data_IF_806848437704
#
_entry.id   IF_806848437704
#
_cell.length_a   1.000
_cell.length_b   1.000
_cell.length_c   1.000
_cell.angle_alpha   90.00
_cell.angle_beta   90.00
_cell.angle_gamma   90.00
#
_symmetry.space_group_name_H-M   'P 1'
#
loop_
_entity.id
_entity.type
_entity.pdbx_description
1 polymer ?
#
# COMPACT_ATOMS: atom_id res chain seq x y z
N UNK A 1 -13.44 -16.48 7.99
CA UNK A 1 -14.52 -17.05 7.67
C UNK A 1 -15.50 -17.31 8.88
N UNK A 2 -16.80 -17.40 8.54
CA UNK A 2 -17.81 -17.92 9.73
C UNK A 2 -17.95 -19.13 9.66
N UNK A 3 -18.68 -19.58 10.42
CA UNK A 3 -19.04 -21.02 11.13
C UNK A 3 -20.54 -21.72 10.98
N UNK A 4 -20.51 -23.09 10.45
CA UNK A 4 -21.68 -23.74 10.07
C UNK A 4 -22.39 -22.85 8.88
N UNK A 5 -23.82 -22.89 9.23
CA UNK A 5 -24.37 -22.08 7.82
C UNK A 5 -23.58 -21.10 7.65
N UNK A 6 -22.55 -19.92 8.14
CA UNK A 6 -22.08 -18.82 7.91
C UNK A 6 -20.84 -18.98 7.41
N UNK A 7 -20.36 -20.10 6.84
CA UNK A 7 -19.42 -20.58 6.24
C UNK A 7 -19.15 -19.70 5.32
N UNK A 8 -19.91 -19.29 4.47
CA UNK A 8 -19.36 -18.70 3.40
C UNK A 8 -19.35 -17.03 3.64
N UNK A 9 -19.62 -16.04 4.85
CA UNK A 9 -19.37 -15.17 4.83
C UNK A 9 -17.64 -15.03 5.67
N UNK A 10 -17.37 -13.83 4.95
CA UNK A 10 -16.05 -13.10 5.44
C UNK A 10 -16.17 -12.02 6.64
N UNK A 11 -15.78 -12.16 7.83
CA UNK A 11 -15.59 -11.05 8.52
C UNK A 11 -14.92 -10.45 9.08
N UNK A 12 -14.98 -8.75 9.09
CA UNK A 12 -14.04 -7.94 9.50
C UNK A 12 -14.02 -7.71 11.08
N UNK A 13 -12.67 -8.36 11.46
CA UNK A 13 -12.46 -8.03 12.66
C UNK A 13 -11.44 -6.85 13.73
N UNK A 14 -11.36 -6.96 14.67
CA UNK A 14 -10.01 -6.22 15.46
C UNK A 14 -9.78 -4.44 14.75
N UNK A 15 -11.24 -3.84 15.62
CA UNK A 15 -11.03 -2.50 15.07
C UNK A 15 -10.51 -1.79 16.30
N UNK A 16 -9.15 -2.61 17.46
CA UNK A 16 -8.60 -1.77 17.64
C UNK A 16 -7.54 -0.39 17.66
N UNK A 17 -7.51 -0.54 16.22
CA UNK A 17 -6.86 0.64 15.77
C UNK A 17 -7.67 1.32 14.63
N UNK A 18 -9.01 1.46 14.77
CA UNK A 18 -10.05 1.99 13.56
C UNK A 18 -10.33 3.26 14.15
N UNK A 19 -10.30 4.50 13.40
CA UNK A 19 -10.39 5.74 14.10
C UNK A 19 -11.65 6.28 13.13
N UNK A 20 -12.04 7.05 13.59
CA UNK A 20 -13.42 8.09 13.09
C UNK A 20 -12.86 8.76 12.19
N UNK A 21 -12.81 8.93 10.53
CA UNK A 21 -12.44 9.64 9.74
C UNK A 21 -13.33 10.69 9.24
N UNK A 22 -14.87 10.97 9.61
CA UNK A 22 -15.57 11.66 9.61
C UNK A 22 -16.82 11.87 10.59
N UNK A 23 -17.66 13.00 10.43
CA UNK A 23 -18.07 13.56 11.71
C UNK A 23 -19.45 12.58 11.40
N UNK A 24 -20.18 11.83 12.39
CA UNK A 24 -21.74 11.18 12.00
C UNK A 24 -22.47 11.87 11.55
N UNK A 25 -22.83 13.09 11.93
CA UNK A 25 -23.91 14.21 11.68
C UNK A 25 -23.73 14.75 10.27
N UNK A 26 -22.67 15.52 10.19
CA UNK A 26 -22.50 16.79 9.54
C UNK A 26 -21.61 16.21 8.19
N UNK A 27 -21.11 14.64 8.07
CA UNK A 27 -20.15 13.93 7.49
C UNK A 27 -18.87 14.32 7.19
N UNK A 28 -18.77 15.88 7.55
CA UNK A 28 -17.58 17.06 7.71
C UNK A 28 -16.01 15.28 7.53
N UNK A 29 -14.75 15.25 6.53
CA UNK A 29 -13.88 15.06 6.78
C UNK A 29 -12.82 15.23 7.67
N UNK A 30 -12.02 14.13 8.44
CA UNK A 30 -11.28 15.00 9.41
C UNK A 30 -10.28 16.17 8.59
N UNK A 31 -9.28 16.62 9.04
CA UNK A 31 -8.78 17.50 8.43
C UNK A 31 -7.65 16.39 7.76
N UNK A 32 -6.57 16.80 7.26
CA UNK A 32 -5.30 16.43 6.74
C UNK A 32 -4.44 16.64 7.74
N UNK A 33 -3.59 15.65 8.31
CA UNK A 33 -2.44 15.98 9.22
C UNK A 33 -1.56 15.28 9.02
N UNK A 34 -0.09 15.51 9.13
CA UNK A 34 1.26 14.74 8.61
C UNK A 34 1.37 14.31 10.62
N UNK A 35 2.90 14.12 10.35
CA UNK A 35 3.50 13.48 12.04
C UNK A 35 2.76 12.49 12.64
N UNK A 36 2.35 11.63 12.13
CA UNK A 36 1.85 10.59 12.72
C UNK A 36 2.68 9.36 12.79
N UNK A 37 2.52 8.36 13.61
CA UNK A 37 3.11 7.63 13.70
C UNK A 37 2.80 6.00 12.59
N UNK A 38 3.42 5.13 12.31
CA UNK A 38 2.98 4.14 11.81
C UNK A 38 2.41 3.36 12.90
N UNK A 39 0.86 3.14 12.30
CA UNK A 39 -0.14 2.07 13.16
C UNK A 39 0.10 0.90 12.29
N UNK A 40 -0.11 -0.34 12.82
CA UNK A 40 -0.70 -1.23 12.06
C UNK A 40 0.83 -2.13 11.66
N UNK A 41 0.47 -3.05 10.28
CA UNK A 41 1.05 -4.29 9.53
C UNK A 41 1.68 -3.33 8.23
N UNK A 42 3.19 -3.17 8.88
CA UNK A 42 4.15 -2.53 7.45
C UNK A 42 3.75 -3.00 6.40
N UNK A 43 3.72 -4.19 6.30
CA UNK A 43 3.55 -5.39 4.63
C UNK A 43 2.30 -4.98 3.91
N UNK A 44 1.50 -4.82 4.78
CA UNK A 44 0.00 -4.31 3.73
C UNK A 44 -0.32 -2.79 3.91
N UNK A 45 0.55 -1.30 5.02
CA UNK A 45 0.04 -0.69 4.80
C UNK A 45 0.34 0.44 3.26
N UNK A 46 -0.33 1.36 3.33
CA UNK A 46 -0.62 2.55 1.88
C UNK A 46 0.83 2.62 1.76
N UNK A 47 1.24 3.33 0.44
CA UNK A 47 2.53 4.15 0.31
C UNK A 47 2.29 5.43 1.14
N UNK A 48 0.94 6.03 1.53
CA UNK A 48 0.85 7.25 1.87
C UNK A 48 1.11 6.98 3.48
N UNK A 49 0.87 5.71 4.06
CA UNK A 49 1.23 5.34 5.59
C UNK A 49 2.96 5.17 5.93
N UNK A 50 3.46 4.83 4.78
CA UNK A 50 5.26 5.08 5.21
C UNK A 50 5.48 6.52 4.92
N UNK A 51 5.39 6.99 3.96
CA UNK A 51 5.29 8.60 3.50
C UNK A 51 6.03 9.47 4.70
N UNK A 52 6.64 9.12 5.35
CA UNK A 52 7.75 9.34 6.44
C UNK A 52 7.91 8.78 7.51
N UNK A 53 8.34 7.68 6.84
CA UNK A 53 9.65 7.08 7.62
C UNK A 53 10.96 6.84 6.86
N UNK A 54 10.77 7.12 6.02
CA UNK A 54 12.58 7.26 5.32
C UNK A 54 12.75 8.28 5.03
N UNK A 55 14.11 8.52 5.54
CA UNK A 55 14.99 10.31 4.86
C UNK A 55 14.95 9.59 3.26
N UNK A 56 14.95 11.13 2.77
CA UNK A 56 15.56 11.17 1.34
C UNK A 56 16.95 11.89 1.90
N UNK A 57 18.09 11.40 1.84
CA UNK A 57 19.05 11.97 1.45
C UNK A 57 18.95 12.51 0.60
N UNK A 58 18.95 14.16 0.42
CA UNK A 58 19.23 14.80 -0.37
C UNK A 58 20.31 14.37 -1.52
N UNK A 59 20.92 13.34 -1.35
CA UNK A 59 22.38 12.73 -2.22
C UNK A 59 21.99 11.88 -3.29
N UNK A 60 20.92 12.30 -4.07
CA UNK A 60 20.35 11.19 -5.28
C UNK A 60 20.45 12.61 -6.61
N UNK A 61 20.49 13.37 -6.56
CA UNK A 61 20.90 15.15 -7.33
C UNK A 61 22.06 14.71 -8.05
N UNK A 62 23.08 14.00 -7.85
CA UNK A 62 24.92 13.64 -8.53
C UNK A 62 25.02 12.53 -9.76
N UNK A 63 23.27 11.36 -9.75
CA UNK A 63 23.48 11.04 -10.73
C UNK A 63 22.67 11.36 -12.25
N UNK A 64 22.05 12.39 -12.19
CA UNK A 64 21.81 13.18 -13.44
C UNK A 64 23.28 14.43 -13.94
N UNK A 65 24.04 14.65 -13.64
CA UNK A 65 25.03 15.19 -14.11
C UNK A 65 26.64 14.64 -14.56
N UNK A 66 26.67 13.82 -14.89
CA UNK A 66 27.62 13.46 -15.30
C UNK A 66 27.98 12.71 -16.78
N UNK A 67 27.35 14.01 -17.54
CA UNK A 67 27.27 13.69 -19.11
C UNK A 67 27.97 14.75 -19.52
N UNK A 68 28.79 15.23 -19.76
CA UNK A 68 30.04 16.09 -20.60
C UNK A 68 29.32 17.89 -20.75
N UNK A 69 29.83 19.04 -20.49
CA UNK A 69 30.75 19.82 -21.04
C UNK A 69 32.08 20.67 -19.86
N UNK A 70 32.99 20.51 -21.25
CA UNK A 70 34.11 21.63 -21.15
C UNK A 70 34.15 23.03 -21.07
N UNK A 71 34.80 24.10 -20.43
CA UNK A 71 35.54 24.82 -20.48
C UNK A 71 35.08 25.94 -19.59
N UNK A 72 35.58 26.57 -18.43
CA UNK A 72 35.83 27.82 -18.37
C UNK A 72 35.38 28.88 -17.43
N UNK A 73 36.17 29.17 -16.17
CA UNK A 73 36.66 30.64 -15.37
C UNK A 73 35.30 31.08 -14.59
N UNK A 74 35.51 31.44 -13.09
CA UNK A 74 35.42 32.42 -12.66
C UNK A 74 35.20 32.02 -11.03
N UNK A 75 36.11 32.95 -10.32
CA UNK A 75 36.06 33.34 -8.98
C UNK A 75 35.30 32.96 -7.90
N UNK A 76 35.94 32.30 -6.86
CA UNK A 76 35.72 32.19 -5.37
C UNK A 76 35.25 33.43 -5.17
N UNK A 77 34.27 33.53 -4.23
CA UNK A 77 34.04 34.85 -3.26
C UNK A 77 33.01 33.82 -2.16
N UNK A 78 34.39 34.21 -1.02
CA UNK A 78 33.88 33.96 0.82
C UNK A 78 32.81 34.82 1.05
N UNK A 79 31.92 33.92 1.49
CA UNK A 79 31.04 34.79 2.38
C UNK A 79 30.49 33.52 3.36
N UNK A 80 31.58 34.04 4.82
CA UNK A 80 31.34 33.00 5.94
C UNK A 80 30.20 33.80 6.61
N UNK A 81 29.04 33.57 6.41
CA UNK A 81 27.95 33.58 7.81
C UNK A 81 26.97 32.60 7.89
N UNK A 82 27.40 32.21 9.04
CA UNK A 82 26.36 31.06 9.79
C UNK A 82 25.39 30.50 9.35
N UNK A 83 24.64 29.59 8.50
CA UNK A 83 23.52 29.45 8.55
C UNK A 83 23.95 27.65 8.37
N UNK A 84 23.94 27.28 10.04
CA UNK A 84 24.22 25.66 10.22
C UNK A 84 22.91 25.21 9.55
N UNK A 85 22.70 24.54 8.76
CA UNK A 85 21.25 23.97 8.24
C UNK A 85 20.39 23.23 9.15
N UNK A 86 19.34 23.61 9.60
CA UNK A 86 18.81 22.67 10.39
C UNK A 86 18.32 21.53 10.06
N UNK A 87 18.83 20.12 10.82
CA UNK A 87 18.33 19.03 10.09
C UNK A 87 17.43 18.50 10.68
N UNK A 88 15.94 19.26 10.25
CA UNK A 88 14.75 18.99 10.38
C UNK A 88 14.18 19.27 9.00
N UNK A 89 13.80 18.12 8.59
CA UNK A 89 12.33 17.63 7.31
C UNK A 89 12.37 16.40 7.47
N UNK A 90 12.11 15.75 8.95
CA UNK A 90 11.38 14.78 8.04
C UNK A 90 9.55 14.96 7.34
N UNK A 91 10.07 14.29 6.28
CA UNK A 91 8.48 14.12 5.99
C UNK A 91 7.70 13.16 6.88
N UNK A 92 6.34 13.69 7.08
CA UNK A 92 6.16 12.80 8.32
C UNK A 92 4.79 11.33 7.56
N UNK A 93 4.69 10.37 8.46
CA UNK A 93 3.27 9.56 7.71
C UNK A 93 2.37 10.95 8.16
N UNK A 94 1.28 10.54 6.76
CA UNK A 94 -0.13 11.37 6.98
C UNK A 94 -1.21 10.42 7.32
N UNK A 95 -1.81 11.31 8.05
CA UNK A 95 -3.01 10.45 8.74
C UNK A 95 -3.78 9.43 7.49
N UNK A 96 -4.31 8.89 8.10
CA UNK A 96 -4.95 7.55 6.94
C UNK A 96 -6.12 7.58 6.76
N UNK A 97 -6.56 7.41 6.00
CA UNK A 97 -7.92 7.74 5.17
C UNK A 97 -8.89 6.32 4.56
N UNK A 98 -10.04 6.69 3.91
CA UNK A 98 -10.51 5.51 3.10
C UNK A 98 -9.48 4.97 1.78
N UNK A 99 -8.89 6.07 1.45
CA UNK A 99 -8.10 5.08 0.09
C UNK A 99 -6.97 4.33 0.53
N UNK A 100 -6.53 4.56 1.97
CA UNK A 100 -5.27 3.64 2.54
C UNK A 100 -5.60 1.82 2.87
N UNK A 101 -7.58 2.18 3.27
CA UNK A 101 -7.97 1.20 3.95
C UNK A 101 -7.89 -0.26 2.21
N UNK A 102 -8.34 0.66 1.18
CA UNK A 102 -8.62 0.33 0.05
C UNK A 102 -6.99 -0.32 -0.50
N UNK A 103 -6.50 0.60 -0.50
CA UNK A 103 -4.98 0.29 -0.86
C UNK A 103 -4.44 -1.26 -0.26
N UNK A 104 -4.74 -0.95 0.93
CA UNK A 104 -3.91 -2.40 1.84
C UNK A 104 -4.66 -3.07 1.37
N UNK A 105 -6.29 -3.91 1.33
CA UNK A 105 -6.77 -4.67 0.27
C UNK A 105 -6.51 -5.14 -0.81
N UNK A 106 -6.06 -4.34 -1.28
CA UNK A 106 -5.29 -4.15 -3.29
C UNK A 106 -3.89 -5.32 -2.92
N UNK A 107 -2.93 -4.80 -1.62
CA UNK A 107 -1.75 -5.70 -1.44
C UNK A 107 -2.07 -7.09 -0.96
N UNK A 108 -3.27 -7.32 -0.19
CA UNK A 108 -3.63 -8.40 0.74
C UNK A 108 -4.07 -9.71 -0.88
N UNK A 109 -5.13 -8.67 -1.67
CA UNK A 109 -5.42 -9.34 -2.94
C UNK A 109 -4.02 -10.03 -3.62
N UNK A 110 -3.03 -9.06 -3.75
CA UNK A 110 -1.54 -9.65 -4.69
C UNK A 110 -1.23 -10.81 -3.60
N UNK A 111 -1.12 -10.83 -2.39
CA UNK A 111 -0.85 -11.31 -1.72
C UNK A 111 -1.11 -13.13 -1.52
N UNK A 112 -2.23 -12.98 -1.95
CA UNK A 112 -3.13 -14.47 -2.59
C UNK A 112 -2.37 -14.80 -3.19
N UNK A 113 -2.28 -14.21 -4.32
CA UNK A 113 -2.19 -14.35 -5.82
C UNK A 113 -0.63 -14.47 -5.90
N UNK A 114 0.32 -14.04 -5.01
CA UNK A 114 2.06 -14.15 -5.21
C UNK A 114 2.19 -15.21 -4.36
N UNK A 115 1.60 -15.71 -2.96
CA UNK A 115 1.81 -16.28 -1.53
C UNK A 115 2.97 -15.72 -1.02
N UNK A 116 3.87 -14.51 -1.59
CA UNK A 116 4.72 -13.72 -0.81
C UNK A 116 4.82 -12.22 -1.39
N UNK A 117 4.78 -10.68 -0.78
CA UNK A 117 5.03 -9.83 -1.62
C UNK A 117 6.34 -9.53 -1.69
N UNK A 118 7.34 -8.73 -2.86
CA UNK A 118 8.41 -8.52 -2.94
C UNK A 118 9.56 -8.10 -1.51
N UNK A 119 8.31 -7.56 -0.76
CA UNK A 119 8.73 -6.56 0.15
C UNK A 119 8.65 -7.96 1.34
N UNK A 120 8.88 -8.48 1.56
CA UNK A 120 8.90 -9.58 2.02
C UNK A 120 10.16 -10.06 2.76
N UNK A 121 10.74 -10.50 4.13
CA UNK A 121 12.02 -11.25 4.53
C UNK A 121 13.32 -10.39 4.12
N UNK A 122 12.98 -8.52 4.32
CA UNK A 122 13.90 -7.59 4.62
C UNK A 122 14.55 -7.97 6.23
N UNK A 123 15.37 -8.17 6.25
CA UNK A 123 16.44 -7.82 7.44
C UNK A 123 16.68 -6.55 7.64
N UNK A 124 16.19 -6.00 8.99
CA UNK A 124 16.97 -4.60 9.37
C UNK A 124 17.28 -5.21 11.06
N UNK A 125 18.38 -3.78 11.63
CA UNK A 125 18.39 -3.96 12.87
C UNK A 125 17.70 -3.89 13.77
N UNK A 126 16.90 -2.33 13.12
CA UNK A 126 15.13 -1.73 14.54
C UNK A 126 14.39 -1.97 13.73
N UNK A 127 13.14 -1.68 14.53
CA UNK A 127 12.21 -1.77 13.38
C UNK A 127 11.51 -0.80 12.86
N UNK A 128 12.23 0.41 13.02
CA UNK A 128 12.21 1.59 12.03
C UNK A 128 12.94 1.12 10.67
N UNK A 129 14.30 0.80 10.76
CA UNK A 129 15.19 0.29 9.65
C UNK A 129 14.65 -0.36 8.84
N UNK A 130 13.89 -1.75 9.29
CA UNK A 130 12.79 -2.19 8.44
C UNK A 130 11.46 -1.98 8.12
N UNK A 131 11.07 -0.81 8.15
CA UNK A 131 9.81 -0.28 7.57
C UNK A 131 10.33 0.71 6.84
N UNK A 132 11.50 1.35 6.71
CA UNK A 132 12.53 2.05 5.75
C UNK A 132 12.60 0.99 4.77
N UNK A 133 13.18 0.31 4.75
CA UNK A 133 13.25 -1.07 3.95
C UNK A 133 11.69 -0.96 3.04
N UNK A 134 11.17 -1.31 3.66
CA UNK A 134 9.50 -2.03 3.00
C UNK A 134 9.03 -1.04 2.44
N UNK A 135 8.89 0.43 2.79
CA UNK A 135 8.62 1.21 2.14
C UNK A 135 8.93 1.96 0.84
N UNK A 136 10.85 1.92 0.87
CA UNK A 136 11.45 2.09 -0.29
C UNK A 136 11.51 1.08 -1.54
N UNK A 137 10.95 -0.26 -0.88
CA UNK A 137 10.84 -1.80 -1.47
C UNK A 137 9.13 -1.16 -1.97
N UNK A 138 8.51 -0.93 -1.78
CA UNK A 138 7.03 -0.71 -2.34
C UNK A 138 6.98 0.51 -3.11
N UNK A 139 7.71 1.92 -3.02
CA UNK A 139 7.84 2.67 -3.91
C UNK A 139 8.45 2.64 -5.11
N UNK A 140 9.90 1.84 -5.27
CA UNK A 140 10.22 1.32 -6.22
C UNK A 140 10.15 0.04 -6.89
N UNK A 141 8.86 -0.56 -6.62
CA UNK A 141 8.29 -1.46 -7.50
C UNK A 141 6.87 -1.17 -7.74
N UNK A 142 7.17 -0.86 -9.30
CA UNK A 142 5.74 -0.03 -9.85
C UNK A 142 4.50 -1.18 -10.20
N UNK A 143 3.50 -0.38 -9.82
CA UNK A 143 2.13 -1.48 -9.80
C UNK A 143 2.20 -2.69 -11.36
N UNK A 144 2.38 -2.29 -11.55
CA UNK A 144 2.67 -2.85 -13.31
C UNK A 144 3.88 -4.05 -13.00
N UNK A 145 4.49 -4.24 -12.61
CA UNK A 145 6.02 -4.89 -11.95
C UNK A 145 4.83 -5.94 -11.14
N UNK A 146 4.32 -5.63 -10.12
CA UNK A 146 4.07 -6.08 -8.62
C UNK A 146 2.53 -7.34 -9.16
N UNK A 147 1.68 -6.38 -10.07
CA UNK A 147 0.99 -7.27 -10.83
C UNK A 147 1.19 -8.15 -12.34
N UNK A 148 2.55 -8.16 -12.71
CA UNK A 148 2.64 -8.90 -13.74
C UNK A 148 2.44 -10.07 -13.65
N UNK A 149 1.78 -10.76 -15.06
CA UNK A 149 1.02 -12.23 -14.73
C UNK A 149 -0.35 -12.43 -14.59
N UNK A 150 -0.85 -11.73 -13.86
CA UNK A 150 -2.54 -11.60 -13.37
C UNK A 150 -2.89 -10.79 -14.19
N UNK A 151 -4.26 -11.07 -14.17
CA UNK A 151 -5.29 -10.42 -14.68
C UNK A 151 -5.09 -8.49 -14.38
N UNK A 152 -5.41 -7.64 -15.42
CA UNK A 152 -5.12 -6.10 -15.46
C UNK A 152 -5.85 -5.39 -14.39
N UNK A 153 -6.79 -6.07 -14.07
CA UNK A 153 -8.12 -5.32 -13.35
C UNK A 153 -7.54 -5.24 -11.59
N UNK A 154 -6.17 -6.41 -11.56
CA UNK A 154 -5.53 -6.15 -10.05
C UNK A 154 -4.51 -4.91 -9.99
N UNK A 155 -3.77 -4.40 -11.52
CA UNK A 155 -3.37 -3.40 -11.42
C UNK A 155 -4.36 -1.90 -11.68
N UNK A 156 -5.01 -2.05 -12.11
CA UNK A 156 -6.46 -0.98 -11.77
C UNK A 156 -6.48 -1.01 -11.17
N UNK A 157 -7.21 -2.01 -10.15
CA UNK A 157 -7.59 -1.21 -8.82
C UNK A 157 -6.51 -0.82 -7.69
N UNK A 158 -5.51 -0.89 -7.49
CA UNK A 158 -4.53 -0.32 -7.51
C UNK A 158 -4.44 1.01 -7.63
N UNK A 159 -4.37 1.41 -8.88
CA UNK A 159 -3.57 2.40 -9.82
C UNK A 159 -5.02 3.46 -9.07
N UNK A 160 -6.49 3.12 -9.06
CA UNK A 160 -7.49 3.32 -8.49
C UNK A 160 -7.30 4.07 -7.52
N UNK A 161 -6.63 3.05 -6.52
CA UNK A 161 -6.55 3.88 -5.26
C UNK A 161 -5.68 4.74 -4.74
N UNK A 162 -4.41 4.57 -5.47
CA UNK A 162 -3.17 5.29 -4.99
C UNK A 162 -3.99 7.00 -5.77
N UNK A 163 -4.54 7.41 -7.03
CA UNK A 163 -5.02 8.27 -7.71
C UNK A 163 -6.24 8.71 -6.36
N UNK A 164 -6.92 8.35 -5.77
CA UNK A 164 -7.81 8.97 -4.68
C UNK A 164 -7.46 9.55 -4.04
N UNK A 165 -7.60 11.13 -3.87
CA UNK A 165 -7.51 12.06 -3.12
C UNK A 165 -7.83 11.62 -1.21
N UNK A 166 -7.44 12.51 -0.65
CA UNK A 166 -7.40 12.49 1.32
C UNK A 166 -8.98 12.19 1.35
N UNK A 167 -9.63 12.92 0.75
CA UNK A 167 -10.90 12.95 1.13
C UNK A 167 -12.04 12.32 0.12
N UNK A 168 -11.71 11.69 -0.87
CA UNK A 168 -12.54 11.44 -2.05
C UNK A 168 -13.13 10.51 -1.30
N UNK A 169 -14.46 10.11 -1.63
CA UNK A 169 -15.35 8.93 -1.74
C UNK A 169 -15.16 8.39 -2.85
N UNK A 170 -14.33 7.13 -2.40
CA UNK A 170 -14.20 5.56 -3.12
C UNK A 170 -15.85 5.21 -4.02
N UNK A 171 -15.41 4.92 -5.02
CA UNK A 171 -16.25 4.41 -5.98
C UNK A 171 -16.28 2.66 -5.47
N UNK A 172 -16.67 2.27 -4.25
CA UNK A 172 -16.68 0.96 -3.95
C UNK A 172 -17.56 0.01 -4.90
N UNK A 173 -18.66 0.40 -5.77
CA UNK A 173 -19.44 -0.35 -6.86
C UNK A 173 -18.55 -0.05 -7.86
N UNK A 174 -18.24 0.40 -8.31
CA UNK A 174 -17.00 0.02 -9.81
C UNK A 174 -15.84 -0.55 -9.23
N UNK A 175 -14.65 -0.62 -8.61
CA UNK A 175 -14.23 -1.50 -7.66
C UNK A 175 -14.38 -2.96 -7.53
N UNK A 176 -15.76 -3.21 -7.00
CA UNK A 176 -16.33 -4.53 -7.28
C UNK A 176 -16.37 -4.81 -8.79
N UNK A 177 -16.98 -4.17 -9.22
CA UNK A 177 -17.57 -4.20 -10.77
C UNK A 177 -16.43 -4.58 -11.69
N UNK A 178 -15.47 -4.42 -11.34
CA UNK A 178 -13.80 -5.24 -12.07
C UNK A 178 -13.69 -6.23 -11.81
N UNK A 179 -13.55 -6.83 -10.91
CA UNK A 179 -13.45 -8.33 -10.16
C UNK A 179 -14.67 -8.71 -10.64
N UNK A 180 -15.75 -8.49 -10.50
CA UNK A 180 -16.90 -9.35 -11.15
C UNK A 180 -17.15 -9.49 -12.43
N UNK A 181 -16.65 -8.36 -13.38
CA UNK A 181 -16.57 -8.82 -14.70
C UNK A 181 -15.46 -9.77 -14.95
N UNK A 182 -14.63 -9.48 -14.44
CA UNK A 182 -13.40 -10.64 -14.33
C UNK A 182 -13.74 -11.81 -14.15
N UNK A 183 -14.46 -12.69 -12.56
CA UNK A 183 -15.41 -13.29 -12.65
C UNK A 183 -15.84 -14.02 -13.54
N UNK A 184 -16.73 -13.34 -14.12
CA UNK A 184 -17.99 -13.58 -15.40
C UNK A 184 -17.45 -14.07 -16.43
N UNK A 185 -16.39 -13.46 -17.06
CA UNK A 185 -15.38 -13.45 -18.30
C UNK A 185 -14.87 -15.20 -18.03
N UNK A 186 -14.04 -15.37 -17.04
CA UNK A 186 -13.50 -16.54 -17.04
C UNK A 186 -14.39 -17.64 -16.41
N UNK A 187 -15.57 -17.71 -16.81
CA UNK A 187 -16.82 -18.20 -16.60
C UNK A 187 -17.10 -18.95 -15.10
N UNK A 188 -16.65 -18.23 -14.11
CA UNK A 188 -16.83 -19.06 -12.71
C UNK A 188 -18.24 -18.73 -12.26
N UNK A 189 -19.08 -19.17 -11.78
CA UNK A 189 -20.23 -19.27 -10.66
C UNK A 189 -20.07 -18.51 -9.16
N UNK A 190 -21.34 -17.79 -8.66
CA UNK A 190 -21.25 -17.01 -7.36
C UNK A 190 -21.60 -18.30 -6.31
N UNK A 191 -21.04 -19.46 -6.21
CA UNK A 191 -21.33 -20.49 -5.84
C UNK A 191 -21.32 -20.41 -4.43
N UNK A 192 -19.94 -19.81 -3.86
CA UNK A 192 -19.82 -19.93 -2.63
C UNK A 192 -18.75 -20.49 -2.17
N UNK A 193 -18.31 -21.89 -3.46
CA UNK A 193 -17.14 -22.42 -3.02
C UNK A 193 -15.65 -22.59 -3.20
N UNK A 194 -15.38 -22.21 -1.61
CA UNK A 194 -13.43 -21.85 -1.90
C UNK A 194 -13.08 -23.39 -1.91
N UNK A 195 -11.44 -22.63 -2.34
CA UNK A 195 -10.80 -23.95 -2.17
C UNK A 195 -10.18 -24.98 -1.44
N UNK A 196 -10.49 -24.52 -0.11
CA UNK A 196 -10.79 -25.17 1.12
C UNK A 196 -12.01 -25.68 1.22
N UNK A 197 -13.20 -25.37 0.39
CA UNK A 197 -13.96 -26.68 0.53
C UNK A 197 -14.25 -27.43 0.17
N UNK A 198 -13.37 -27.70 -1.22
CA UNK A 198 -13.31 -28.47 -1.96
C UNK A 198 -12.40 -30.10 -1.42
N UNK A 199 -11.13 -29.57 -0.29
CA UNK A 199 -10.18 -30.63 0.37
C UNK A 199 -11.67 -31.54 1.19
N UNK A 200 -12.69 -30.67 1.71
CA UNK A 200 -13.35 -31.46 2.71
C UNK A 200 -14.30 -33.26 1.71
N UNK A 201 -14.18 -32.79 0.54
CA UNK A 201 -14.86 -33.68 -0.45
C UNK A 201 -14.00 -34.87 -0.57
N UNK A 202 -12.58 -34.63 -0.73
CA UNK A 202 -11.91 -36.05 -1.18
C UNK A 202 -11.15 -36.14 0.33
N UNK A 203 -11.72 -35.70 1.40
CA UNK A 203 -11.44 -36.80 2.53
C UNK A 203 -12.51 -37.22 3.20
N UNK A 204 -14.20 -37.39 2.44
CA UNK A 204 -15.08 -38.17 2.20
C UNK A 204 -14.69 -39.49 1.70
N UNK A 205 -14.11 -38.79 0.71
CA UNK A 205 -14.03 -40.09 -0.25
C UNK A 205 -13.02 -41.41 -0.10
N UNK A 206 -11.96 -40.76 0.96
CA UNK A 206 -10.66 -41.62 1.15
C UNK A 206 -10.67 -42.08 2.55
N UNK A 207 -12.66 -42.46 3.25
CA UNK A 207 -12.74 -42.77 4.09
C UNK A 207 -13.63 -43.87 4.27
N UNK A 208 -13.73 -44.16 2.45
CA UNK A 208 -15.23 -45.31 2.24
C UNK A 208 -14.43 -46.19 1.78
#
# INVERSE_FOLDING_TARGET
MGLGKKGNLVYIIDFGLAKKYRDARTHQHIPYRENKNLTGTARYASINTHLGIGTVDLFDLNTLLDTEFEDGIFSVTNCSTSLQPSPCLLSPSTEQSRRDDLESLGYVLMYFNLGSLPWQGLKAATKRQKYERISEKKMSTPIEVLCKGYPSEFATYLNFCRSLRFDDKPDYSYLRQLFRNLFHRQGFSYDYVFDWNMLKFVSTYHNV
#
